data_IF_455885633049
#
_entry.id   IF_455885633049
#
_cell.length_a   1.000
_cell.length_b   1.000
_cell.length_c   1.000
_cell.angle_alpha   90.00
_cell.angle_beta   90.00
_cell.angle_gamma   90.00
#
_symmetry.space_group_name_H-M   'P 1'
#
loop_
_entity.id
_entity.type
_entity.pdbx_description
1 polymer ?
#
# COMPACT_ATOMS: atom_id res chain seq x y z
N UNK A 1 -7.29 22.58 -35.02
CA UNK A 1 -8.38 22.40 -33.98
C UNK A 1 -8.34 21.23 -33.59
N UNK A 2 -7.62 20.70 -32.56
CA UNK A 2 -7.32 19.45 -31.33
C UNK A 2 -8.63 19.33 -31.05
N UNK A 3 -9.04 18.04 -31.31
CA UNK A 3 -10.76 17.49 -30.68
C UNK A 3 -10.59 17.13 -29.47
N UNK A 4 -10.97 17.59 -28.62
CA UNK A 4 -11.53 17.34 -27.32
C UNK A 4 -11.55 16.26 -27.52
N UNK A 5 -10.50 15.66 -26.34
CA UNK A 5 -10.80 14.00 -26.28
C UNK A 5 -11.66 13.61 -25.10
N UNK A 6 -12.54 14.46 -24.52
CA UNK A 6 -13.54 14.51 -23.75
C UNK A 6 -14.58 14.28 -24.38
N UNK A 7 -15.14 14.02 -25.64
CA UNK A 7 -16.17 13.50 -26.23
C UNK A 7 -16.13 12.20 -26.47
N UNK A 8 -15.76 11.54 -25.80
CA UNK A 8 -15.67 9.80 -26.37
C UNK A 8 -17.10 9.74 -25.71
N UNK A 9 -18.33 9.38 -26.39
CA UNK A 9 -19.65 8.90 -25.99
C UNK A 9 -19.90 7.66 -25.16
N UNK A 10 -20.67 7.29 -24.66
CA UNK A 10 -20.84 6.36 -23.94
C UNK A 10 -20.16 4.70 -24.75
N UNK A 11 -19.85 4.32 -25.30
CA UNK A 11 -19.37 3.32 -25.93
C UNK A 11 -17.78 2.93 -25.91
N UNK A 12 -16.89 4.26 -25.99
CA UNK A 12 -15.89 3.55 -25.98
C UNK A 12 -15.82 2.25 -24.55
N UNK A 13 -14.41 1.57 -24.83
CA UNK A 13 -14.44 0.31 -24.10
C UNK A 13 -12.43 0.13 -24.46
N UNK A 14 -12.11 0.94 -22.83
CA UNK A 14 -10.74 0.57 -23.02
C UNK A 14 -9.82 -0.65 -22.50
N UNK A 15 -9.08 -1.15 -22.99
CA UNK A 15 -8.17 -2.10 -22.57
C UNK A 15 -7.57 -2.25 -21.10
N UNK A 16 -7.58 -1.24 -20.38
CA UNK A 16 -6.97 -0.86 -19.36
C UNK A 16 -6.90 0.03 -18.66
N UNK A 17 -8.00 0.12 -17.65
CA UNK A 17 -7.38 1.40 -16.59
C UNK A 17 -6.52 1.17 -15.55
N UNK A 18 -5.85 2.05 -15.54
CA UNK A 18 -5.03 2.14 -14.28
C UNK A 18 -5.53 3.37 -13.25
N UNK A 19 -5.38 3.10 -11.95
CA UNK A 19 -6.04 3.88 -11.12
C UNK A 19 -4.82 4.56 -10.11
N UNK A 20 -4.12 5.31 -10.33
CA UNK A 20 -3.26 6.11 -9.30
C UNK A 20 -2.21 6.10 -10.46
N UNK A 21 -1.67 7.16 -10.46
CA UNK A 21 -0.10 7.56 -11.31
C UNK A 21 1.28 8.14 -10.55
N UNK A 22 1.11 7.22 -9.27
CA UNK A 22 2.72 7.10 -8.19
C UNK A 22 3.47 5.65 -8.88
N UNK A 23 4.72 5.53 -7.92
CA UNK A 23 5.22 4.90 -8.58
C UNK A 23 4.95 3.40 -9.71
N UNK A 24 3.94 2.72 -8.82
CA UNK A 24 3.74 1.56 -9.42
C UNK A 24 2.89 1.77 -10.30
N UNK A 25 1.74 2.62 -10.45
CA UNK A 25 0.91 2.94 -11.79
C UNK A 25 1.97 3.61 -12.61
N UNK A 26 2.88 4.46 -12.86
CA UNK A 26 3.61 4.61 -13.83
C UNK A 26 4.37 3.32 -14.48
N UNK A 27 5.02 2.44 -13.28
CA UNK A 27 5.80 1.22 -13.77
C UNK A 27 5.16 0.44 -14.54
N UNK A 28 3.17 0.38 -14.13
CA UNK A 28 2.34 -0.50 -15.22
C UNK A 28 1.90 0.12 -16.30
N UNK A 29 1.67 1.37 -16.78
CA UNK A 29 1.67 2.32 -17.57
C UNK A 29 2.38 2.06 -18.52
N UNK A 30 3.78 2.22 -18.64
CA UNK A 30 4.85 2.20 -19.18
C UNK A 30 4.97 1.11 -20.14
N UNK A 31 5.13 -0.46 -18.99
CA UNK A 31 5.36 -1.86 -19.34
C UNK A 31 4.09 -2.04 -20.65
N UNK A 32 2.85 -1.45 -20.41
CA UNK A 32 1.90 -1.46 -21.19
C UNK A 32 1.86 -1.02 -22.36
N UNK A 33 2.63 0.48 -22.41
CA UNK A 33 3.03 0.72 -23.54
C UNK A 33 4.00 0.26 -23.98
N UNK A 34 5.28 -0.77 -23.22
CA UNK A 34 6.43 -1.54 -23.89
C UNK A 34 5.35 -2.62 -24.58
N UNK A 35 4.10 -2.77 -24.31
CA UNK A 35 3.36 -4.37 -25.05
C UNK A 35 2.78 -3.55 -26.13
N UNK A 36 2.76 -2.69 -26.98
CA UNK A 36 1.93 -1.86 -27.82
C UNK A 36 0.70 -1.64 -27.69
N UNK A 37 0.14 -1.10 -26.22
CA UNK A 37 -0.99 -0.69 -25.76
C UNK A 37 -0.90 0.63 -25.40
N UNK A 38 -1.43 1.85 -26.28
CA UNK A 38 -1.24 3.06 -26.31
C UNK A 38 -1.86 3.92 -25.41
N UNK A 39 -1.43 4.97 -24.70
CA UNK A 39 -1.68 5.21 -23.57
C UNK A 39 -3.00 6.53 -24.21
N UNK A 40 -3.70 6.95 -23.48
CA UNK A 40 -4.82 7.67 -24.01
C UNK A 40 -6.17 7.14 -25.04
N UNK A 41 -5.70 6.05 -25.78
CA UNK A 41 -6.34 4.88 -26.76
C UNK A 41 -6.90 3.63 -26.16
N UNK A 42 -5.88 2.43 -25.40
CA UNK A 42 -6.18 1.31 -24.89
C UNK A 42 -6.28 1.84 -23.41
N UNK A 43 -5.22 2.53 -23.16
CA UNK A 43 -4.86 2.77 -21.82
C UNK A 43 -5.49 4.26 -21.14
N UNK A 44 -6.28 3.79 -19.97
CA UNK A 44 -6.75 5.26 -19.27
C UNK A 44 -6.04 5.47 -18.04
N UNK A 45 -5.34 6.32 -17.69
CA UNK A 45 -4.80 6.74 -16.19
C UNK A 45 -5.10 7.34 -15.90
N UNK A 46 -5.73 7.13 -14.50
CA UNK A 46 -6.35 8.24 -13.71
C UNK A 46 -5.67 8.41 -12.06
N UNK A 47 -5.86 9.52 -11.83
CA UNK A 47 -4.61 9.91 -10.74
C UNK A 47 -6.06 11.06 -9.64
N UNK A 48 -5.57 10.45 -8.64
CA UNK A 48 -6.37 11.86 -7.96
C UNK A 48 -5.87 12.86 -7.31
N UNK A 49 -4.37 12.91 -7.60
CA UNK A 49 -3.34 13.95 -7.34
C UNK A 49 -3.72 15.21 -8.07
N UNK A 50 -3.51 16.28 -7.40
CA UNK A 50 -3.36 17.90 -8.66
C UNK A 50 -2.19 17.57 -8.96
N UNK A 51 -1.44 16.50 -9.81
CA UNK A 51 0.21 16.59 -9.77
C UNK A 51 0.85 15.59 -10.44
N UNK A 52 1.90 15.28 -10.74
CA UNK A 52 2.66 14.20 -10.65
C UNK A 52 3.48 14.39 -9.38
N UNK A 53 4.31 12.99 -9.05
CA UNK A 53 4.51 12.69 -7.67
C UNK A 53 3.79 11.69 -6.69
N UNK A 54 2.73 11.38 -6.90
CA UNK A 54 2.00 10.45 -6.15
C UNK A 54 2.04 10.66 -4.97
N UNK A 55 2.20 10.05 -3.80
CA UNK A 55 2.41 9.99 -1.98
C UNK A 55 3.96 10.92 -1.94
N UNK A 56 4.80 10.82 -2.80
CA UNK A 56 6.33 11.78 -2.40
C UNK A 56 5.31 13.01 -2.99
N UNK A 57 5.05 13.85 -3.44
CA UNK A 57 4.13 15.55 -2.98
C UNK A 57 4.06 15.67 -2.43
N UNK A 58 3.36 14.84 -1.36
CA UNK A 58 2.60 15.10 -0.26
C UNK A 58 3.35 15.52 1.13
N UNK A 59 4.86 14.76 0.99
CA UNK A 59 6.12 14.98 1.62
C UNK A 59 6.63 16.06 2.57
N UNK A 60 6.98 16.17 3.44
CA UNK A 60 7.24 17.57 4.06
C UNK A 60 9.02 17.88 3.57
N UNK A 61 9.47 18.53 3.64
CA UNK A 61 10.63 19.12 3.20
C UNK A 61 11.92 19.10 4.11
N UNK A 62 12.08 18.90 5.22
CA UNK A 62 12.40 18.18 5.74
C UNK A 62 13.03 16.72 5.74
N UNK A 63 12.43 15.97 4.49
CA UNK A 63 12.18 14.84 4.22
C UNK A 63 13.53 14.67 2.77
N UNK A 64 14.40 15.00 3.07
CA UNK A 64 15.55 15.16 1.57
C UNK A 64 15.81 13.82 0.99
N UNK A 65 16.15 14.47 -0.04
CA UNK A 65 16.76 12.86 -1.15
C UNK A 65 17.53 12.16 -0.14
N UNK A 66 18.53 12.11 0.57
CA UNK A 66 19.30 11.36 1.24
C UNK A 66 18.76 11.15 2.11
N UNK A 67 17.97 11.27 2.94
CA UNK A 67 17.08 10.73 4.22
C UNK A 67 15.70 10.34 3.74
N UNK A 68 15.64 10.15 2.42
CA UNK A 68 14.43 8.98 1.81
C UNK A 68 15.31 7.64 1.44
N UNK A 69 14.91 6.60 2.02
CA UNK A 69 15.26 5.14 2.21
C UNK A 69 15.22 4.77 0.62
N UNK A 70 16.08 4.79 -0.60
CA UNK A 70 16.48 4.54 -1.69
C UNK A 70 15.01 5.00 -2.71
N UNK A 71 15.02 5.87 -3.65
CA UNK A 71 14.10 6.01 -4.76
C UNK A 71 14.32 5.21 -5.69
N UNK A 72 13.37 4.14 -5.60
CA UNK A 72 13.48 3.03 -7.07
C UNK A 72 13.82 4.00 -8.46
N UNK A 73 14.44 3.42 -9.25
CA UNK A 73 14.43 3.76 -10.63
C UNK A 73 12.97 3.69 -11.29
N UNK A 74 11.68 4.04 -12.34
CA UNK A 74 11.03 4.11 -12.78
C UNK A 74 11.75 3.41 -14.30
N UNK A 75 11.11 2.32 -15.10
CA UNK A 75 11.55 1.61 -16.12
C UNK A 75 12.01 2.38 -16.85
N UNK A 76 13.28 1.86 -17.96
CA UNK A 76 13.51 3.27 -18.77
C UNK A 76 13.78 4.64 -18.70
N UNK A 77 13.69 4.89 -17.52
CA UNK A 77 14.39 5.94 -17.42
C UNK A 77 14.79 6.35 -16.00
N UNK A 78 16.08 6.44 -15.57
CA UNK A 78 16.87 6.05 -14.21
C UNK A 78 16.62 7.60 -13.63
N UNK A 79 16.36 8.25 -11.86
CA UNK A 79 16.30 8.99 -11.48
C UNK A 79 17.53 10.60 -11.44
N UNK A 80 18.54 9.67 -11.87
CA UNK A 80 19.64 10.96 -12.10
C UNK A 80 20.30 10.83 -11.22
N UNK A 81 21.42 12.12 -11.37
CA UNK A 81 21.96 12.22 -10.03
C UNK A 81 21.57 13.52 -9.70
N UNK A 82 20.75 13.63 -8.08
CA UNK A 82 19.92 15.02 -7.90
C UNK A 82 21.03 15.14 -6.13
N UNK A 83 21.28 16.29 -5.88
CA UNK A 83 21.86 16.89 -4.59
C UNK A 83 20.35 16.06 -3.48
N UNK A 84 21.32 16.02 -2.17
CA UNK A 84 20.75 15.11 -1.49
C UNK A 84 20.09 15.90 -0.40
N UNK A 85 20.74 17.00 -0.24
CA UNK A 85 19.54 17.99 0.62
C UNK A 85 18.39 18.90 -0.01
N UNK A 86 18.32 18.34 -0.72
CA UNK A 86 17.06 18.46 -1.84
C UNK A 86 15.46 17.81 -1.21
N UNK A 87 14.49 18.49 -0.81
CA UNK A 87 13.06 17.96 -0.43
C UNK A 87 12.80 16.59 -1.49
N UNK A 88 12.77 15.53 -1.18
CA UNK A 88 12.67 14.22 -2.00
C UNK A 88 11.25 14.18 -2.49
N UNK A 89 9.71 15.62 -2.32
CA UNK A 89 8.88 15.73 -2.85
C UNK A 89 9.02 16.50 -4.08
N UNK A 90 9.83 17.55 -4.18
CA UNK A 90 10.03 18.67 -5.14
C UNK A 90 10.87 17.42 -6.34
N UNK A 91 11.98 16.24 -5.91
CA UNK A 91 13.12 16.30 -6.83
C UNK A 91 11.99 14.98 -7.35
N UNK A 92 11.18 14.18 -6.85
CA UNK A 92 10.59 13.32 -6.99
C UNK A 92 9.53 13.59 -8.17
N UNK A 93 8.11 14.85 -7.48
CA UNK A 93 7.31 15.16 -8.54
C UNK A 93 8.01 15.47 -9.66
N UNK A 94 8.93 16.61 -9.48
CA UNK A 94 9.97 16.89 -11.33
C UNK A 94 10.13 15.21 -11.61
N UNK A 95 10.70 14.31 -11.52
CA UNK A 95 11.14 13.42 -11.88
C UNK A 95 9.58 12.13 -12.43
N UNK A 96 8.84 11.96 -11.84
CA UNK A 96 7.33 11.51 -12.44
C UNK A 96 7.08 12.53 -13.46
N UNK A 97 6.74 13.89 -13.38
CA UNK A 97 6.73 15.08 -14.71
C UNK A 97 7.32 14.18 -15.84
N UNK A 98 8.72 14.30 -15.94
CA UNK A 98 9.38 14.20 -16.80
C UNK A 98 9.63 12.77 -17.81
N UNK A 99 9.07 11.92 -16.96
CA UNK A 99 8.92 10.53 -16.83
C UNK A 99 7.63 10.51 -18.21
N UNK A 100 6.43 10.66 -17.43
CA UNK A 100 5.01 11.07 -17.72
C UNK A 100 5.24 11.58 -19.59
N UNK A 101 6.11 13.01 -19.41
CA UNK A 101 6.00 13.44 -20.94
C UNK A 101 6.37 12.37 -21.62
N UNK A 102 8.09 12.37 -21.14
CA UNK A 102 9.09 11.30 -22.17
C UNK A 102 7.92 9.91 -22.99
N UNK A 103 7.56 9.41 -22.17
CA UNK A 103 6.93 8.68 -22.48
C UNK A 103 5.30 8.47 -23.33
N UNK A 104 4.79 9.97 -22.80
CA UNK A 104 3.46 10.55 -22.99
C UNK A 104 1.78 9.68 -22.63
N UNK A 105 2.68 9.64 -21.47
CA UNK A 105 1.35 8.61 -20.26
C UNK A 105 0.28 9.06 -20.51
N UNK A 106 -0.45 10.07 -20.85
CA UNK A 106 -1.85 10.91 -21.06
C UNK A 106 -2.45 11.15 -19.91
N UNK A 107 -1.57 10.97 -18.25
CA UNK A 107 -2.58 10.48 -17.27
C UNK A 107 -3.77 11.64 -16.84
N UNK A 108 -4.68 11.47 -16.55
CA UNK A 108 -5.78 12.42 -15.99
C UNK A 108 -5.76 12.50 -14.62
N UNK A 109 -5.66 14.00 -14.46
CA UNK A 109 -5.56 14.45 -12.82
C UNK A 109 -6.22 16.16 -13.07
N UNK A 110 -6.94 16.37 -11.67
CA UNK A 110 -7.57 15.70 -10.85
C UNK A 110 -8.30 14.47 -11.56
N UNK A 111 -8.83 13.20 -11.53
CA UNK A 111 -9.46 11.80 -11.29
C UNK A 111 -9.33 10.85 -10.51
N UNK A 112 -10.67 11.10 -9.52
CA UNK A 112 -10.66 10.38 -8.36
C UNK A 112 -11.77 9.62 -8.47
N UNK A 113 -11.21 8.14 -8.48
CA UNK A 113 -12.22 7.34 -8.81
C UNK A 113 -12.69 6.35 -7.76
N UNK A 114 -14.13 6.74 -7.59
CA UNK A 114 -14.98 6.68 -6.78
C UNK A 114 -15.74 4.96 -6.66
N UNK A 115 -15.54 4.40 -7.24
CA UNK A 115 -16.11 3.02 -7.38
C UNK A 115 -15.93 1.98 -8.79
N UNK A 116 -15.51 1.11 -8.58
CA UNK A 116 -15.39 -0.26 -9.52
C UNK A 116 -16.29 -1.35 -9.71
N UNK A 117 -17.14 -1.19 -10.36
CA UNK A 117 -18.43 -2.53 -10.58
C UNK A 117 -18.01 -3.09 -12.06
N UNK A 118 -19.07 -4.18 -11.65
CA UNK A 118 -19.27 -5.22 -13.12
C UNK A 118 -20.90 -5.41 -13.11
N UNK A 119 -20.37 -5.35 -14.96
CA UNK A 119 -21.72 -4.76 -15.83
C UNK A 119 -22.39 -6.45 -15.12
N UNK A 120 -21.37 -7.52 -15.11
CA UNK A 120 -22.25 -8.91 -14.46
C UNK A 120 -21.95 -9.16 -13.14
N UNK A 121 -22.35 -8.93 -12.48
CA UNK A 121 -21.49 -10.17 -10.83
C UNK A 121 -22.01 -11.71 -11.07
N UNK A 122 -21.08 -12.38 -11.00
CA UNK A 122 -20.98 -13.28 -11.13
C UNK A 122 -21.59 -13.43 -9.63
N UNK A 123 -23.13 -14.80 -9.57
CA UNK A 123 -23.64 -14.42 -8.82
C UNK A 123 -22.76 -15.51 -8.04
N UNK A 124 -23.12 -15.13 -6.37
CA UNK A 124 -21.97 -15.74 -5.45
C UNK A 124 -22.58 -17.64 -5.32
N UNK A 125 -21.84 -17.67 -5.42
CA UNK A 125 -22.00 -19.62 -5.70
C UNK A 125 -22.06 -20.01 -3.84
N UNK A 126 -23.38 -20.07 -3.94
CA UNK A 126 -23.26 -20.89 -2.66
C UNK A 126 -23.33 -21.86 -2.52
N UNK A 127 -22.18 -22.19 -2.46
CA UNK A 127 -21.71 -23.76 -2.73
C UNK A 127 -21.84 -24.18 -1.04
N UNK A 128 -22.42 -25.15 -0.56
CA UNK A 128 -22.63 -25.96 0.56
C UNK A 128 -23.42 -25.77 1.53
N UNK A 129 -24.76 -26.21 1.12
CA UNK A 129 -25.46 -26.24 2.16
C UNK A 129 -25.28 -27.91 2.61
N UNK A 130 -25.07 -28.81 3.16
CA UNK A 130 -25.04 -30.21 3.49
C UNK A 130 -26.50 -30.61 3.20
N UNK A 131 -26.47 -31.54 2.69
CA UNK A 131 -27.73 -32.20 2.07
C UNK A 131 -29.06 -32.44 3.12
N UNK A 132 -28.71 -31.54 4.64
CA UNK A 132 -30.13 -30.65 5.41
C UNK A 132 -30.09 -29.68 5.24
N UNK A 133 -29.73 -29.17 4.26
CA UNK A 133 -29.84 -27.19 4.43
C UNK A 133 -29.37 -26.72 5.81
N UNK A 134 -28.63 -27.23 6.68
CA UNK A 134 -28.04 -26.23 7.46
C UNK A 134 -26.61 -25.57 6.87
N UNK A 135 -26.95 -23.87 7.02
CA UNK A 135 -25.42 -23.26 6.76
C UNK A 135 -24.43 -23.27 7.94
N UNK A 136 -23.00 -23.99 7.39
CA UNK A 136 -21.92 -24.23 7.89
C UNK A 136 -21.77 -23.13 8.67
N UNK A 137 -21.60 -23.19 9.95
CA UNK A 137 -20.98 -21.91 10.96
C UNK A 137 -19.43 -22.16 10.61
N UNK A 138 -19.01 -21.44 10.45
CA UNK A 138 -17.44 -21.25 10.57
C UNK A 138 -16.53 -21.94 11.75
N UNK A 139 -15.75 -22.94 11.98
CA UNK A 139 -15.32 -23.64 12.13
C UNK A 139 -14.62 -22.95 13.28
N UNK A 140 -14.55 -22.68 14.63
CA UNK A 140 -14.11 -22.20 15.87
C UNK A 140 -12.33 -22.90 15.87
N UNK A 141 -11.92 -21.57 15.83
CA UNK A 141 -10.32 -21.55 15.85
C UNK A 141 -9.95 -22.86 16.68
N UNK A 142 -9.48 -24.27 15.95
CA UNK A 142 -8.76 -25.07 17.46
C UNK A 142 -7.17 -24.97 16.40
N UNK A 143 -6.06 -24.62 17.80
CA UNK A 143 -4.89 -24.39 17.48
C UNK A 143 -3.97 -25.00 16.75
N UNK A 144 -4.42 -26.09 15.98
CA UNK A 144 -3.51 -27.28 15.36
C UNK A 144 -3.99 -27.76 13.75
N UNK A 145 -4.08 -26.88 13.23
CA UNK A 145 -4.19 -26.68 11.57
C UNK A 145 -3.61 -26.27 10.92
N UNK A 146 -2.47 -27.05 10.58
CA UNK A 146 -1.04 -26.42 9.67
C UNK A 146 -1.89 -25.76 8.24
N UNK A 147 -1.20 -24.94 7.37
CA UNK A 147 -1.86 -24.08 6.25
C UNK A 147 -1.98 -25.42 5.24
N UNK A 148 -3.83 -24.75 5.01
CA UNK A 148 -3.85 -25.55 3.59
C UNK A 148 -2.89 -25.62 2.95
N UNK A 149 -2.59 -26.45 2.33
CA UNK A 149 -1.64 -27.06 0.77
C UNK A 149 -2.13 -26.24 -0.37
N UNK A 150 -0.89 -26.06 -1.25
CA UNK A 150 -1.76 -24.90 -1.78
C UNK A 150 -2.17 -25.43 -3.62
N UNK A 151 -2.39 -26.82 -3.48
CA UNK A 151 -3.07 -28.02 -4.13
C UNK A 151 -4.94 -27.52 -4.41
N UNK A 152 -5.64 -26.82 -3.21
CA UNK A 152 -6.96 -27.09 -3.06
C UNK A 152 -7.11 -25.92 -3.36
N UNK A 153 -7.00 -25.04 -4.15
CA UNK A 153 -7.58 -23.65 -4.58
C UNK A 153 -8.41 -24.21 -5.62
N UNK A 154 -9.80 -24.17 -5.74
CA UNK A 154 -10.34 -24.26 -6.96
C UNK A 154 -10.48 -23.35 -7.96
N UNK A 155 -10.20 -23.59 -9.06
CA UNK A 155 -10.19 -22.90 -10.53
C UNK A 155 -10.82 -21.12 -9.86
N UNK A 156 -9.94 -20.28 -10.93
CA UNK A 156 -10.69 -19.10 -10.75
C UNK A 156 -11.56 -19.29 -11.34
N UNK A 157 -12.96 -18.39 -11.20
CA UNK A 157 -13.96 -17.73 -11.25
C UNK A 157 -13.73 -17.54 -13.25
N UNK A 158 -14.46 -18.53 -13.72
CA UNK A 158 -14.40 -18.39 -14.88
C UNK A 158 -15.61 -16.93 -15.11
N UNK A 159 -14.90 -15.90 -15.44
CA UNK A 159 -15.34 -14.89 -15.68
C UNK A 159 -15.83 -14.51 -17.41
N UNK A 160 -17.29 -14.46 -17.73
CA UNK A 160 -17.36 -14.54 -18.84
C UNK A 160 -16.83 -13.14 -19.92
N UNK A 161 -16.13 -13.68 -21.15
CA UNK A 161 -15.51 -12.95 -22.06
C UNK A 161 -15.62 -11.60 -22.35
N UNK A 162 -16.99 -11.40 -22.03
CA UNK A 162 -17.83 -10.44 -22.79
C UNK A 162 -18.20 -9.01 -21.40
N UNK A 163 -17.82 -9.56 -20.13
CA UNK A 163 -18.29 -8.75 -19.00
C UNK A 163 -16.88 -7.29 -19.01
N UNK A 164 -17.41 -6.89 -18.50
CA UNK A 164 -16.95 -5.06 -18.70
C UNK A 164 -16.77 -4.97 -16.90
N UNK A 165 -15.99 -4.09 -17.20
CA UNK A 165 -15.94 -3.50 -15.60
C UNK A 165 -16.30 -1.64 -15.86
N UNK A 166 -16.91 -1.48 -14.95
CA UNK A 166 -17.26 0.12 -15.07
C UNK A 166 -16.45 1.26 -14.16
N UNK A 167 -15.63 1.79 -14.35
CA UNK A 167 -14.81 2.96 -13.24
C UNK A 167 -15.16 4.17 -12.95
N UNK A 168 -16.34 4.15 -12.43
CA UNK A 168 -17.04 6.14 -12.25
C UNK A 168 -16.01 6.58 -10.74
N UNK A 169 -15.72 7.88 -11.83
CA UNK A 169 -14.40 8.65 -11.09
C UNK A 169 -15.13 10.17 -11.06
N UNK A 170 -15.06 10.80 -9.69
CA UNK A 170 -14.76 12.08 -10.22
C UNK A 170 -13.88 13.01 -11.08
N UNK A 171 -13.66 13.28 -11.92
CA UNK A 171 -12.93 13.90 -12.93
C UNK A 171 -12.87 15.70 -13.03
N UNK A 172 -12.27 16.47 -12.51
CA UNK A 172 -12.43 18.40 -12.51
C UNK A 172 -13.85 18.28 -12.10
N UNK A 173 -14.35 17.60 -11.08
CA UNK A 173 -15.87 17.82 -10.46
C UNK A 173 -16.99 17.61 -11.19
N UNK A 174 -16.62 16.62 -12.09
CA UNK A 174 -17.68 16.02 -12.57
C UNK A 174 -17.30 14.50 -12.53
N UNK A 175 -18.96 13.49 -12.38
CA UNK A 175 -18.43 12.72 -12.35
C UNK A 175 -18.89 11.94 -13.69
N UNK A 176 -17.77 10.97 -14.33
CA UNK A 176 -17.85 10.40 -15.31
C UNK A 176 -17.45 8.58 -14.84
N UNK A 177 -18.40 7.90 -15.50
CA UNK A 177 -18.04 6.70 -16.20
C UNK A 177 -17.12 6.27 -17.27
N UNK A 178 -16.46 5.19 -16.76
CA UNK A 178 -15.09 4.63 -18.33
C UNK A 178 -15.29 2.79 -18.46
N UNK A 179 -15.81 2.12 -19.30
CA UNK A 179 -15.95 0.81 -18.79
C UNK A 179 -14.75 0.32 -20.07
N UNK A 180 -14.26 -0.53 -19.15
CA UNK A 180 -13.17 -1.32 -19.23
C UNK A 180 -12.62 -2.66 -19.15
N UNK A 181 -11.76 -3.53 -20.22
CA UNK A 181 -11.68 -5.24 -19.83
C UNK A 181 -11.13 -5.30 -18.50
N UNK A 182 -10.23 -4.29 -17.99
CA UNK A 182 -9.18 -4.73 -16.89
C UNK A 182 -8.99 -3.28 -15.88
N UNK A 183 -8.70 -3.59 -14.95
CA UNK A 183 -8.24 -2.32 -13.83
C UNK A 183 -6.93 -3.14 -13.06
N UNK A 184 -6.26 -2.18 -13.18
CA UNK A 184 -4.89 -2.19 -11.99
C UNK A 184 -4.94 -1.12 -11.40
N UNK A 185 -5.60 -1.15 -10.01
CA UNK A 185 -5.32 -0.39 -8.82
C UNK A 185 -3.95 -0.14 -8.34
N UNK A 186 -3.74 0.61 -8.46
CA UNK A 186 -2.40 1.70 -7.91
C UNK A 186 -2.21 2.43 -6.96
N UNK A 187 -3.42 2.92 -6.49
CA UNK A 187 -3.95 3.72 -5.03
C UNK A 187 -3.04 3.99 -3.91
N UNK A 188 -2.12 2.90 -3.93
CA UNK A 188 -1.13 3.41 -2.53
C UNK A 188 -2.06 3.29 -0.99
N UNK A 189 -1.42 3.68 -0.22
CA UNK A 189 -1.87 3.64 1.16
C UNK A 189 -1.43 4.94 1.71
N UNK A 190 -1.00 6.16 1.11
CA UNK A 190 -1.24 7.29 1.79
C UNK A 190 -2.18 8.14 2.00
N UNK A 191 -3.54 8.59 1.20
CA UNK A 191 -4.89 8.78 1.61
C UNK A 191 -5.61 7.78 2.95
N UNK A 192 -5.07 6.93 3.42
CA UNK A 192 -5.89 6.65 4.36
C UNK A 192 -4.97 6.04 5.65
N UNK A 193 -4.68 7.39 6.02
CA UNK A 193 -4.10 7.66 7.64
C UNK A 193 -4.46 6.43 8.99
N UNK A 194 -4.08 5.32 9.14
CA UNK A 194 -4.61 4.86 10.48
C UNK A 194 -3.91 5.18 11.41
N UNK A 195 -5.00 5.82 12.82
CA UNK A 195 -5.26 6.22 14.15
C UNK A 195 -6.02 4.96 15.07
N UNK A 196 -5.60 4.47 15.72
CA UNK A 196 -6.22 3.08 16.36
C UNK A 196 -7.08 4.23 17.42
N UNK A 197 -8.12 3.39 17.45
CA UNK A 197 -9.30 4.09 18.53
C UNK A 197 -8.60 3.58 19.71
N UNK A 198 -8.45 4.86 20.28
CA UNK A 198 -8.54 4.66 22.33
C UNK A 198 -9.18 5.68 23.09
N UNK A 199 -9.98 4.83 24.12
CA UNK A 199 -10.66 5.53 25.07
C UNK A 199 -10.32 6.77 25.70
N UNK A 200 -11.61 7.88 25.72
CA UNK A 200 -11.00 9.14 25.83
C UNK A 200 -10.27 10.02 24.78
N UNK A 201 -9.95 9.57 23.75
CA UNK A 201 -9.66 10.73 22.60
C UNK A 201 -9.84 11.40 22.12
N UNK A 202 -11.92 11.64 21.92
CA UNK A 202 -12.22 13.03 21.75
C UNK A 202 -12.04 14.17 22.98
N UNK A 203 -11.36 13.89 24.07
CA UNK A 203 -11.58 14.27 25.73
C UNK A 203 -10.11 15.00 25.55
N UNK A 204 -9.88 14.74 24.68
CA UNK A 204 -8.16 15.26 24.52
C UNK A 204 -8.55 17.09 24.09
N UNK A 205 -7.55 17.71 24.86
CA UNK A 205 -7.12 18.93 24.41
C UNK A 205 -6.57 19.67 23.71
N UNK A 206 -5.33 18.63 23.66
CA UNK A 206 -4.12 19.21 22.97
C UNK A 206 -4.09 18.98 21.17
N UNK A 207 -3.43 18.62 20.80
CA UNK A 207 -3.72 18.68 19.06
C UNK A 207 -3.47 17.08 19.13
N UNK A 208 -3.87 16.69 17.79
CA UNK A 208 -3.76 15.27 17.26
C UNK A 208 -3.05 15.28 15.88
N UNK A 209 -2.16 14.54 15.56
CA UNK A 209 -1.99 15.14 13.97
C UNK A 209 -1.81 13.35 13.38
N UNK A 210 -1.48 12.88 12.41
CA UNK A 210 -0.90 12.07 11.54
C UNK A 210 0.20 12.32 10.74
N UNK A 211 1.33 11.08 10.67
CA UNK A 211 2.33 11.49 9.60
C UNK A 211 1.99 12.49 8.74
N UNK A 212 1.22 12.24 7.99
CA UNK A 212 0.37 13.26 6.90
C UNK A 212 0.32 14.59 7.11
N UNK A 213 -0.26 15.27 8.13
CA UNK A 213 -0.17 16.46 8.88
C UNK A 213 1.11 16.97 9.28
N UNK A 214 2.07 16.72 9.33
CA UNK A 214 3.58 17.24 9.45
C UNK A 214 4.00 17.73 8.55
N UNK A 215 4.14 18.99 8.89
CA UNK A 215 5.44 19.56 8.13
C UNK A 215 6.31 20.35 8.42
N UNK A 216 6.55 20.39 9.49
CA UNK A 216 8.06 20.83 10.44
C UNK A 216 8.23 20.71 11.99
N UNK A 217 9.41 20.59 12.29
CA UNK A 217 9.66 20.42 13.69
C UNK A 217 9.38 21.53 14.32
N UNK A 218 9.90 23.07 13.74
CA UNK A 218 9.31 23.81 14.51
C UNK A 218 7.83 24.64 14.90
N UNK A 219 7.25 23.66 14.46
CA UNK A 219 5.62 23.68 15.14
C UNK A 219 5.63 22.90 16.41
N UNK A 220 6.33 22.14 16.55
CA UNK A 220 6.31 21.56 18.10
C UNK A 220 7.43 22.31 19.46
N UNK A 221 8.03 23.56 18.62
CA UNK A 221 8.94 24.17 19.82
C UNK A 221 8.33 24.29 21.09
N UNK A 222 9.15 23.94 21.78
CA UNK A 222 8.41 23.81 23.58
C UNK A 222 7.23 23.33 23.91
N UNK A 223 7.00 22.18 23.42
CA UNK A 223 5.61 20.92 23.18
C UNK A 223 6.05 19.92 23.99
N UNK A 224 5.33 18.99 24.81
CA UNK A 224 5.72 17.85 24.98
C UNK A 224 4.60 17.02 24.18
N UNK A 225 5.54 16.22 23.05
CA UNK A 225 5.13 15.05 21.75
C UNK A 225 4.94 13.70 22.14
N UNK A 226 3.55 12.64 22.32
CA UNK A 226 4.15 11.92 22.06
C UNK A 226 4.17 11.27 20.84
N UNK A 227 5.16 10.77 20.65
CA UNK A 227 5.26 10.04 19.19
C UNK A 227 4.90 8.65 19.37
N UNK A 228 3.59 7.87 18.74
CA UNK A 228 3.14 6.77 18.62
C UNK A 228 3.34 5.79 17.57
N UNK A 229 4.08 4.72 17.75
CA UNK A 229 4.50 3.86 16.91
C UNK A 229 5.98 2.87 16.83
N UNK A 230 5.78 2.28 16.15
CA UNK A 230 7.25 1.44 16.27
C UNK A 230 8.07 1.21 14.79
N UNK A 231 7.89 2.38 13.82
CA UNK A 231 8.43 2.24 12.59
C UNK A 231 9.00 3.01 12.25
N UNK A 232 9.65 3.36 11.29
CA UNK A 232 10.79 3.68 11.00
C UNK A 232 10.80 6.06 10.82
N UNK A 233 9.25 5.99 10.53
CA UNK A 233 8.34 7.11 10.23
C UNK A 233 8.82 8.01 11.84
N UNK A 234 8.80 6.75 13.23
CA UNK A 234 8.50 7.76 14.32
C UNK A 234 10.13 7.77 14.99
N UNK A 235 10.72 6.53 14.08
CA UNK A 235 12.26 6.96 14.76
C UNK A 235 12.88 8.02 14.34
N UNK A 236 12.74 8.77 12.90
CA UNK A 236 13.05 9.83 12.15
C UNK A 236 12.17 11.12 12.88
N UNK A 237 11.28 10.93 12.76
CA UNK A 237 10.29 11.85 13.66
C UNK A 237 10.39 12.39 14.99
N UNK A 238 11.21 11.09 15.99
CA UNK A 238 11.69 11.63 17.48
C UNK A 238 13.20 12.14 16.94
N UNK A 239 13.88 11.33 16.07
CA UNK A 239 15.50 12.18 16.09
C UNK A 239 15.19 13.98 15.70
N UNK A 240 14.09 13.97 15.02
CA UNK A 240 14.14 15.25 14.39
C UNK A 240 13.39 16.14 15.51
N UNK A 241 12.71 15.82 16.36
CA UNK A 241 12.23 16.84 17.17
C UNK A 241 12.74 16.98 18.45
N UNK A 242 13.34 15.94 18.84
CA UNK A 242 14.20 15.98 19.71
C UNK A 242 15.30 17.23 20.08
N UNK A 243 15.46 18.19 19.39
CA UNK A 243 16.16 19.76 19.27
C UNK A 243 15.44 20.34 19.98
N UNK A 244 13.82 20.58 19.74
CA UNK A 244 13.31 21.44 19.91
C UNK A 244 12.09 21.09 20.57
N UNK A 245 11.64 19.79 20.99
CA UNK A 245 10.62 19.55 21.62
C UNK A 245 11.19 18.37 22.86
N UNK A 246 10.17 18.17 24.03
CA UNK A 246 10.46 16.84 24.76
C UNK A 246 9.08 15.87 24.24
N UNK A 247 9.84 15.16 23.86
CA UNK A 247 9.43 13.81 23.06
C UNK A 247 9.19 12.43 24.33
N UNK A 248 7.85 12.17 23.55
CA UNK A 248 7.75 10.91 24.45
C UNK A 248 7.65 9.43 23.39
N UNK A 249 7.84 8.43 23.79
CA UNK A 249 7.76 7.49 22.59
C UNK A 249 7.00 6.48 23.09
N UNK A 250 6.02 6.31 22.25
CA UNK A 250 4.89 5.10 22.40
C UNK A 250 4.93 3.74 21.97
N UNK A 251 5.37 2.75 22.30
CA UNK A 251 5.11 1.67 21.23
C UNK A 251 4.66 0.16 21.94
N UNK A 252 3.49 -0.35 21.43
CA UNK A 252 2.76 -1.91 21.93
C UNK A 252 3.74 -3.08 22.24
N UNK A 253 5.00 -2.76 22.35
CA UNK A 253 5.93 -4.18 22.08
C UNK A 253 7.63 -3.09 22.07
N UNK A 254 8.30 -4.12 22.30
CA UNK A 254 9.96 -3.91 21.69
C UNK A 254 9.92 -2.82 20.76
N UNK A 255 10.79 -2.02 20.28
CA UNK A 255 11.22 -1.98 19.19
C UNK A 255 12.09 -2.81 18.35
N UNK A 256 11.96 -3.14 17.29
CA UNK A 256 12.61 -4.52 16.55
C UNK A 256 13.65 -3.95 15.98
N UNK A 257 14.91 -4.42 16.05
CA UNK A 257 15.59 -3.64 15.45
C UNK A 257 16.55 -4.62 14.52
N UNK A 258 17.56 -4.32 13.41
CA UNK A 258 17.83 -4.99 13.05
C UNK A 258 19.31 -5.32 12.78
N UNK A 259 20.40 -6.27 12.40
CA UNK A 259 21.98 -5.96 11.78
C UNK A 259 21.78 -6.42 10.59
N UNK A 260 20.86 -6.80 9.93
CA UNK A 260 20.60 -7.35 8.16
C UNK A 260 20.97 -6.02 7.33
N UNK A 261 22.01 -5.91 6.43
CA UNK A 261 21.99 -5.23 5.38
C UNK A 261 21.12 -5.27 4.51
N UNK A 262 20.18 -4.21 3.99
CA UNK A 262 19.05 -3.87 3.39
C UNK A 262 19.65 -4.59 1.34
N UNK A 263 20.19 -5.97 1.64
CA UNK A 263 20.75 -6.63 0.07
C UNK A 263 19.53 -6.89 -0.49
N UNK A 264 19.58 -7.56 -1.66
CA UNK A 264 18.86 -7.77 -2.53
C UNK A 264 18.44 -9.61 -2.26
N UNK A 265 19.18 -10.41 -1.58
CA UNK A 265 18.92 -11.76 -0.65
C UNK A 265 17.46 -11.41 0.06
N UNK A 266 18.03 -10.93 0.78
CA UNK A 266 17.14 -10.23 2.27
C UNK A 266 15.66 -9.75 1.79
N UNK A 267 15.57 -8.92 1.16
CA UNK A 267 14.69 -7.92 0.73
C UNK A 267 14.06 -9.29 -0.26
N UNK A 268 14.38 -10.08 -0.98
CA UNK A 268 13.31 -11.21 -1.79
C UNK A 268 12.47 -12.41 -0.56
N UNK A 269 13.33 -12.30 0.51
CA UNK A 269 13.32 -13.21 1.54
C UNK A 269 11.79 -12.47 2.47
N UNK A 270 11.76 -11.19 1.89
CA UNK A 270 10.56 -10.16 2.76
C UNK A 270 9.45 -10.46 2.31
N UNK A 271 9.79 -9.74 0.73
CA UNK A 271 8.92 -10.14 -0.41
C UNK A 271 7.61 -11.22 -0.22
N UNK A 272 8.90 -12.82 -0.35
CA UNK A 272 8.31 -13.73 -0.46
C UNK A 272 7.35 -14.55 0.75
N UNK A 273 7.80 -13.54 1.65
CA UNK A 273 7.24 -14.02 3.55
C UNK A 273 5.67 -13.12 3.69
N UNK A 274 5.86 -11.83 2.70
CA UNK A 274 4.69 -11.25 2.62
C UNK A 274 3.39 -11.56 1.52
N UNK A 275 3.96 -11.93 0.22
CA UNK A 275 2.93 -12.85 -0.78
C UNK A 275 2.49 -13.96 -0.41
N UNK A 276 3.26 -15.00 0.46
CA UNK A 276 2.45 -15.92 0.77
C UNK A 276 1.54 -15.60 2.41
N UNK A 277 1.67 -14.38 2.85
CA UNK A 277 0.64 -13.96 3.88
C UNK A 277 -0.64 -13.57 3.28
N UNK A 278 -0.54 -13.05 2.33
CA UNK A 278 -2.04 -12.63 1.34
C UNK A 278 -2.11 -13.85 0.41
N UNK A 279 -1.74 -14.32 0.10
CA UNK A 279 -1.91 -15.82 -0.52
C UNK A 279 -3.01 -16.41 0.36
N UNK A 280 -2.71 -16.33 1.52
CA UNK A 280 -3.46 -16.94 3.00
C UNK A 280 -4.82 -15.86 3.14
N UNK A 281 -5.07 -14.84 2.46
CA UNK A 281 -5.87 -13.98 2.56
C UNK A 281 -5.62 -13.41 3.74
N UNK A 282 -4.40 -12.54 4.22
CA UNK A 282 -4.09 -12.24 5.57
C UNK A 282 -3.94 -10.85 4.97
N UNK A 283 -4.33 -9.45 5.44
CA UNK A 283 -4.17 -8.19 5.67
C UNK A 283 -2.55 -8.07 5.12
N UNK A 284 -1.99 -7.57 4.59
CA UNK A 284 -0.54 -7.53 4.19
C UNK A 284 0.18 -7.12 5.68
N UNK A 285 1.60 -6.91 5.85
CA UNK A 285 2.30 -6.32 6.77
C UNK A 285 2.76 -5.48 6.90
N UNK A 286 3.57 -4.54 7.54
CA UNK A 286 3.93 -3.47 6.94
C UNK A 286 5.57 -3.65 7.62
N UNK A 287 6.17 -3.18 6.36
CA UNK A 287 7.37 -3.38 5.68
C UNK A 287 8.76 -3.27 7.21
N UNK A 288 8.39 -2.57 8.10
CA UNK A 288 9.71 -2.30 9.06
C UNK A 288 8.49 -3.77 10.13
N UNK A 289 7.40 -4.09 10.25
CA UNK A 289 7.32 -5.54 11.44
C UNK A 289 8.11 -6.63 10.65
N UNK A 290 8.28 -6.84 9.25
CA UNK A 290 8.96 -7.91 8.46
C UNK A 290 10.54 -7.29 8.44
N UNK A 291 10.83 -6.16 7.99
CA UNK A 291 12.45 -6.21 8.37
C UNK A 291 13.05 -5.64 9.76
N UNK A 292 12.39 -4.50 10.18
CA UNK A 292 13.33 -4.33 11.45
C UNK A 292 13.79 -2.76 11.31
N UNK A 293 14.25 -1.81 12.25
CA UNK A 293 14.91 -0.69 12.13
C UNK A 293 16.55 -1.22 11.80
N UNK A 294 16.85 -0.74 10.95
CA UNK A 294 18.34 -0.63 11.16
C UNK A 294 19.47 -0.12 11.90
N UNK A 295 20.06 -0.77 12.15
CA UNK A 295 21.28 -0.81 13.11
C UNK A 295 22.23 0.49 12.69
N UNK A 296 21.86 1.83 12.72
CA UNK A 296 22.55 2.88 11.77
C UNK A 296 23.26 3.76 13.15
N UNK A 297 24.25 4.53 13.33
CA UNK A 297 24.99 5.13 14.23
C UNK A 297 24.06 6.17 14.48
N UNK A 298 23.20 6.89 13.62
CA UNK A 298 22.02 8.16 14.25
C UNK A 298 21.48 7.44 15.33
N UNK A 299 20.91 5.81 14.91
CA UNK A 299 19.76 5.69 15.67
C UNK A 299 20.20 4.97 16.80
N UNK A 300 21.58 4.86 17.22
CA UNK A 300 21.94 4.06 17.83
C UNK A 300 22.35 5.29 18.80
N UNK A 301 22.98 6.16 18.23
CA UNK A 301 23.06 7.76 19.49
C UNK A 301 21.56 8.22 20.04
N UNK A 302 20.94 8.16 19.07
CA UNK A 302 19.60 8.42 19.61
C UNK A 302 18.95 7.80 20.58
N UNK A 303 19.36 6.18 21.04
CA UNK A 303 19.00 5.11 21.92
C UNK A 303 20.12 5.71 23.41
N UNK A 304 21.33 5.91 23.12
CA UNK A 304 22.11 6.69 24.09
C UNK A 304 21.43 7.97 24.39
N UNK A 305 21.14 8.83 24.06
CA UNK A 305 20.94 9.81 24.27
C UNK A 305 19.79 9.96 25.10
N UNK A 306 18.73 8.65 24.68
CA UNK A 306 17.28 8.59 25.96
C UNK A 306 16.55 8.80 24.84
N UNK A 307 16.90 9.46 23.80
CA UNK A 307 15.41 9.69 22.52
C UNK A 307 14.67 8.75 21.94
N UNK A 308 15.68 7.63 21.49
CA UNK A 308 14.72 6.55 21.23
C UNK A 308 14.63 5.11 22.14
N UNK A 309 14.12 6.13 23.32
CA UNK A 309 13.69 4.83 24.53
C UNK A 309 12.11 4.30 24.52
N UNK A 310 11.61 3.55 24.00
CA UNK A 310 9.86 3.29 24.51
C UNK A 310 9.62 2.97 25.95
N UNK A 311 8.51 3.89 26.43
CA UNK A 311 7.86 3.52 27.54
C UNK A 311 6.79 2.28 27.39
N UNK A 312 6.36 2.03 26.82
CA UNK A 312 5.30 0.63 26.80
C UNK A 312 4.50 1.48 25.51
N UNK A 313 3.14 1.30 26.07
CA UNK A 313 2.55 1.48 25.58
C UNK A 313 0.84 2.42 26.65
N UNK A 314 -0.04 3.34 25.85
CA UNK A 314 -0.85 3.81 26.99
C UNK A 314 -2.65 3.09 26.75
N UNK A 315 -3.25 3.32 27.47
CA UNK A 315 -4.91 2.24 27.32
C UNK A 315 -5.70 3.48 27.83
N UNK A 316 -5.81 4.74 27.66
CA UNK A 316 -6.21 5.92 28.13
C UNK A 316 -5.57 6.85 27.20
N UNK A 317 -6.57 7.56 26.76
CA UNK A 317 -6.36 9.19 26.66
C UNK A 317 -7.36 10.00 27.81
N UNK A 318 -6.95 11.36 28.14
CA UNK A 318 -7.37 12.28 28.77
C UNK A 318 -7.09 13.66 28.37
N UNK A 319 -7.68 14.46 28.67
CA UNK A 319 -7.93 16.00 28.83
C UNK A 319 -6.71 16.29 28.23
N UNK A 320 -4.94 15.88 29.04
CA UNK A 320 -4.06 17.00 29.02
C UNK A 320 -2.69 15.87 28.72
N UNK A 321 -3.23 14.65 28.58
CA UNK A 321 -2.72 13.41 28.57
C UNK A 321 -2.76 12.24 28.24
N UNK A 322 -2.05 10.99 28.72
CA UNK A 322 -2.25 9.42 28.03
C UNK A 322 -1.82 8.68 29.76
N UNK A 323 -2.45 8.00 29.65
CA UNK A 323 -2.40 6.69 30.94
C UNK A 323 -1.38 5.35 30.01
N UNK A 324 -0.12 5.50 30.31
CA UNK A 324 0.81 4.31 29.98
C UNK A 324 0.15 3.46 31.19
N UNK A 325 0.17 1.87 30.52
CA UNK A 325 -0.20 1.00 31.20
C UNK A 325 0.38 -0.53 30.80
N UNK A 326 0.80 -0.98 31.99
CA UNK A 326 1.45 -2.64 31.74
C UNK A 326 0.74 -3.63 30.67
N UNK A 327 -0.82 -3.54 31.26
CA UNK A 327 -1.91 -4.43 30.08
C UNK A 327 -1.82 -3.89 28.64
N UNK A 328 -1.65 -2.77 28.42
CA UNK A 328 -1.40 -2.27 26.62
C UNK A 328 0.14 -2.67 26.12
N UNK A 329 0.78 -3.17 27.00
CA UNK A 329 2.07 -3.24 26.28
C UNK A 329 2.14 -4.63 26.37
N UNK A 330 2.72 -5.15 25.35
CA UNK A 330 3.44 -6.28 25.16
C UNK A 330 4.64 -6.50 25.42
N UNK A 331 5.06 -7.86 26.62
CA UNK A 331 6.63 -7.74 26.89
C UNK A 331 7.24 -8.54 25.91
N UNK A 332 6.97 -9.03 24.59
CA UNK A 332 7.46 -10.15 23.60
C UNK A 332 6.49 -9.59 22.52
N UNK A 333 7.55 -10.29 21.08
CA UNK A 333 6.39 -10.72 20.09
C UNK A 333 5.94 -12.00 19.97
N UNK A 334 5.94 -12.97 20.65
CA UNK A 334 5.88 -14.75 20.96
C UNK A 334 4.48 -14.67 21.09
N UNK A 335 3.27 -13.91 21.54
CA UNK A 335 2.09 -13.48 22.11
C UNK A 335 1.12 -13.10 20.60
N UNK A 336 1.69 -12.60 19.57
CA UNK A 336 0.59 -11.70 18.46
C UNK A 336 0.36 -12.35 17.20
N UNK A 337 0.98 -14.00 17.45
CA UNK A 337 0.19 -14.95 16.24
C UNK A 337 0.73 -14.38 14.85
N UNK A 338 -0.38 -14.40 13.73
CA UNK A 338 0.09 -13.65 12.54
C UNK A 338 0.44 -12.38 12.58
N UNK A 339 0.70 -11.66 13.67
CA UNK A 339 0.96 -10.61 13.51
C UNK A 339 2.86 -10.35 14.42
N UNK A 340 3.35 -11.56 14.62
CA UNK A 340 4.64 -12.11 15.04
C UNK A 340 5.43 -10.91 14.50
N UNK A 341 6.92 -10.06 14.60
CA UNK A 341 7.28 -9.78 13.63
C UNK A 341 8.20 -10.93 12.93
N UNK A 342 8.75 -10.75 11.61
CA UNK A 342 9.33 -11.65 10.88
C UNK A 342 10.43 -11.45 10.69
N UNK A 343 11.26 -10.57 11.61
CA UNK A 343 12.40 -9.95 11.32
C UNK A 343 13.14 -10.61 12.42
N UNK A 344 14.39 -10.54 12.74
CA UNK A 344 15.42 -11.04 13.69
C UNK A 344 15.12 -10.95 15.15
N UNK A 345 14.29 -10.15 15.56
CA UNK A 345 13.69 -10.34 17.08
C UNK A 345 14.46 -9.35 18.09
N UNK A 346 15.40 -8.30 17.25
CA UNK A 346 16.66 -7.90 18.12
C UNK A 346 16.22 -6.62 18.38
N UNK A 347 15.91 -6.38 20.40
CA UNK A 347 15.68 -5.75 20.82
C UNK A 347 16.84 -5.50 21.37
N UNK A 348 17.37 -3.78 20.84
CA UNK A 348 18.31 -2.57 21.63
C UNK A 348 18.16 -2.81 23.22
N UNK A 349 18.57 -3.32 24.11
CA UNK A 349 18.48 -2.96 25.35
C UNK A 349 17.75 -2.04 26.19
N UNK A 350 18.62 -0.45 25.33
CA UNK A 350 18.34 0.39 25.97
C UNK A 350 17.16 0.82 25.30
N UNK A 351 16.11 0.48 24.63
CA UNK A 351 15.48 1.21 23.43
C UNK A 351 14.33 1.07 24.46
N UNK A 352 13.78 0.20 25.02
CA UNK A 352 13.08 -0.66 25.91
C UNK A 352 12.94 -0.15 27.54
N UNK A 353 12.30 0.45 27.96
CA UNK A 353 12.06 1.01 29.13
C UNK A 353 10.32 1.50 29.41
N UNK A 354 9.46 0.22 29.47
CA UNK A 354 8.23 0.79 29.50
C UNK A 354 7.61 1.14 31.22
N UNK A 355 6.76 1.32 31.03
CA UNK A 355 6.31 2.07 32.69
C UNK A 355 5.80 0.59 33.21
N UNK A 356 6.40 0.47 34.73
CA UNK A 356 5.90 -1.04 35.31
C UNK A 356 4.68 -0.97 36.34
N UNK A 357 3.65 0.46 35.98
CA UNK A 357 2.58 0.70 36.95
C UNK A 357 2.04 1.33 36.29
N UNK A 358 1.01 1.43 35.71
CA UNK A 358 -0.29 2.58 35.34
C UNK A 358 0.27 4.19 35.77
N UNK A 359 0.72 4.78 34.73
CA UNK A 359 1.30 5.99 35.06
C UNK A 359 0.96 7.45 33.98
N UNK A 360 0.66 8.14 34.44
CA UNK A 360 -0.33 9.12 33.94
C UNK A 360 1.17 10.03 33.41
N UNK A 361 0.89 10.62 31.94
CA UNK A 361 1.96 11.22 30.95
C UNK A 361 1.19 12.68 30.48
N UNK A 362 1.99 13.76 31.07
CA UNK A 362 0.75 15.00 30.51
C UNK A 362 1.46 15.03 29.40
N UNK A 363 0.70 15.60 27.91
CA UNK A 363 1.30 15.98 26.96
C UNK A 363 0.40 16.84 26.21
N UNK A 364 0.81 17.67 25.49
CA UNK A 364 0.40 19.19 24.61
C UNK A 364 0.14 18.24 23.06
N UNK A 365 0.72 17.18 22.59
CA UNK A 365 0.58 16.62 21.23
C UNK A 365 0.80 15.40 21.01
N UNK A 366 -0.50 14.91 20.26
CA UNK A 366 -0.25 13.28 20.45
C UNK A 366 -0.16 13.00 18.74
N UNK A 367 1.35 12.72 18.30
CA UNK A 367 1.43 12.25 16.74
C UNK A 367 1.60 10.71 16.56
N UNK A 368 0.96 10.33 15.56
CA UNK A 368 0.55 8.88 15.29
C UNK A 368 1.02 8.76 14.25
N UNK A 369 2.25 7.71 14.86
CA UNK A 369 3.03 6.99 13.07
C UNK A 369 2.42 5.89 13.03
N UNK A 370 1.33 5.12 13.22
CA UNK A 370 0.82 4.01 13.44
C UNK A 370 0.53 4.02 11.76
N UNK A 371 1.21 4.32 10.42
CA UNK A 371 1.02 3.39 9.59
C UNK A 371 -0.41 3.74 8.77
N UNK A 372 -0.45 3.27 7.48
CA UNK A 372 -1.49 3.99 6.62
C UNK A 372 -2.38 2.07 6.06
N UNK A 373 -3.92 2.14 5.85
CA UNK A 373 -4.42 1.45 4.88
C UNK A 373 -4.50 1.31 3.79
N UNK A 374 -4.54 0.27 3.05
CA UNK A 374 -4.77 0.49 1.35
C UNK A 374 -6.03 1.47 1.02
N UNK A 375 -5.73 2.09 0.00
CA UNK A 375 -7.08 3.54 -0.65
C UNK A 375 -7.45 2.18 -1.59
N UNK A 376 -8.20 1.19 -0.78
CA UNK A 376 -9.22 -0.15 -1.53
C UNK A 376 -10.62 -0.02 -1.64
N UNK A 377 -11.01 0.99 -0.88
CA UNK A 377 -12.49 1.34 -1.21
C UNK A 377 -13.30 1.45 -2.39
N UNK A 378 -12.64 1.64 -3.19
CA UNK A 378 -13.39 2.15 -4.44
C UNK A 378 -13.71 0.98 -5.57
N UNK A 379 -12.66 -0.62 -4.69
CA UNK A 379 -13.21 -2.05 -5.40
C UNK A 379 -14.43 -2.95 -4.75
N UNK A 380 -14.98 -1.83 -3.24
CA UNK A 380 -15.59 -2.29 -2.21
C UNK A 380 -16.90 -3.53 -3.22
N UNK A 381 -17.60 -2.13 -4.30
CA UNK A 381 -18.58 -3.03 -5.11
C UNK A 381 -18.31 -4.49 -5.78
N UNK A 382 -16.56 -4.89 -6.58
CA UNK A 382 -16.61 -5.86 -6.75
C UNK A 382 -16.57 -7.16 -5.75
N UNK A 383 -16.22 -7.07 -4.27
CA UNK A 383 -16.55 -8.05 -2.94
C UNK A 383 -15.28 -9.17 -3.28
N UNK A 384 -14.15 -8.09 -3.53
CA UNK A 384 -12.93 -9.24 -3.47
C UNK A 384 -12.54 -9.98 -2.46
N UNK A 385 -12.98 -9.69 -1.63
CA UNK A 385 -12.68 -10.82 0.13
C UNK A 385 -13.14 -11.85 -0.09
N UNK A 386 -13.12 -13.07 -0.25
CA UNK A 386 -13.31 -14.57 -0.26
C UNK A 386 -13.75 -14.51 1.54
N UNK A 387 -15.20 -15.69 1.44
CA UNK A 387 -15.32 -15.14 3.37
C UNK A 387 -14.49 -15.74 4.32
N UNK A 388 -14.32 -15.41 5.08
CA UNK A 388 -13.63 -16.12 6.24
C UNK A 388 -11.93 -15.47 6.10
N UNK A 389 -11.70 -14.70 5.22
CA UNK A 389 -10.18 -14.02 5.30
C UNK A 389 -10.45 -12.87 5.66
N UNK A 390 -9.35 -12.37 6.15
CA UNK A 390 -9.48 -10.25 6.22
C UNK A 390 -8.65 -9.67 5.51
N UNK A 391 -7.87 -9.95 4.25
CA UNK A 391 -7.70 -9.59 3.41
C UNK A 391 -7.90 -10.04 1.98
N UNK A 392 -7.74 -9.31 0.96
CA UNK A 392 -7.77 -9.86 -0.69
C UNK A 392 -7.13 -10.78 -0.68
N UNK A 393 -7.40 -12.00 -0.60
CA UNK A 393 -6.54 -13.35 -1.96
C UNK A 393 -5.91 -12.87 -2.91
N UNK A 394 -4.29 -13.19 -2.91
CA UNK A 394 -3.53 -12.93 -4.06
C UNK A 394 -3.17 -14.23 -4.86
N UNK A 395 -3.11 -14.12 -6.16
CA UNK A 395 -2.61 -14.98 -6.90
C UNK A 395 -1.39 -14.43 -7.13
N UNK A 396 0.05 -14.98 -6.89
CA UNK A 396 1.32 -14.26 -6.85
C UNK A 396 1.30 -12.86 -6.16
N UNK A 397 1.91 -11.94 -6.70
CA UNK A 397 2.15 -10.54 -6.49
C UNK A 397 1.12 -9.81 -6.45
N UNK A 398 0.48 -9.47 -7.71
CA UNK A 398 -0.34 -8.65 -8.37
C UNK A 398 -1.72 -8.81 -8.88
N UNK A 399 -1.80 -10.10 -9.22
CA UNK A 399 -3.52 -10.85 -9.45
C UNK A 399 -4.17 -11.42 -7.89
N UNK A 400 -5.70 -10.48 -8.31
CA UNK A 400 -6.53 -11.07 -7.16
C UNK A 400 -7.14 -12.24 -7.59
N UNK A 401 -7.51 -13.32 -6.71
CA UNK A 401 -7.96 -14.81 -7.35
C UNK A 401 -8.97 -14.60 -7.35
N UNK A 402 -10.14 -13.90 -6.52
CA UNK A 402 -11.44 -13.45 -6.43
C UNK A 402 -11.62 -13.33 -8.35
N UNK A 403 -11.17 -12.24 -9.13
CA UNK A 403 -11.68 -11.76 -10.34
C UNK A 403 -10.34 -11.30 -11.47
N UNK A 404 -9.81 -12.14 -11.83
CA UNK A 404 -8.99 -11.76 -12.87
C UNK A 404 -8.87 -10.64 -13.78
N UNK A 405 -9.56 -10.23 -13.91
CA UNK A 405 -9.58 -8.58 -14.72
C UNK A 405 -9.47 -7.55 -13.50
N UNK A 406 -9.23 -7.94 -12.26
CA UNK A 406 -8.34 -6.52 -11.63
C UNK A 406 -6.94 -7.09 -10.62
N UNK A 407 -6.27 -6.12 -11.06
CA UNK A 407 -4.89 -6.51 -10.49
C UNK A 407 -4.64 -5.22 -9.40
N UNK A 408 -4.30 -5.51 -8.32
CA UNK A 408 -3.27 -4.82 -7.37
C UNK A 408 -2.03 -4.74 -6.93
N UNK A 409 -1.52 -3.45 -7.13
CA UNK A 409 -0.31 -2.96 -6.95
C UNK A 409 0.19 -2.05 -6.00
N UNK A 410 1.41 -2.49 -5.06
CA UNK A 410 1.80 -1.49 -3.89
C UNK A 410 0.66 -2.21 -3.20
N UNK A 411 -0.06 -3.37 -2.97
CA UNK A 411 -0.50 -4.18 -1.92
C UNK A 411 0.31 -5.54 -1.96
N UNK A 412 0.49 -6.08 -0.55
CA UNK A 412 1.39 -6.95 0.17
C UNK A 412 2.92 -6.31 -0.16
N UNK A 413 3.41 -7.37 -0.66
CA UNK A 413 5.09 -6.85 -1.17
C UNK A 413 5.40 -5.78 -2.03
N UNK A 414 4.71 -5.53 -2.72
CA UNK A 414 4.22 -4.59 -3.51
C UNK A 414 4.60 -3.05 -3.02
N UNK A 415 4.22 -2.92 -1.38
CA UNK A 415 4.33 -1.85 -1.07
C UNK A 415 5.72 -1.08 -0.69
N UNK A 416 6.42 -1.45 -1.18
CA UNK A 416 8.00 -0.86 -0.92
C UNK A 416 8.19 -0.03 -2.38
N UNK A 417 9.36 1.00 -2.03
CA UNK A 417 9.49 1.69 -3.50
C UNK A 417 9.92 0.57 -4.64
N UNK A 418 11.11 0.02 -4.22
CA UNK A 418 11.48 -1.09 -5.55
C UNK A 418 10.48 -2.06 -5.72
N UNK A 419 9.91 -2.52 -4.87
CA UNK A 419 8.58 -3.33 -4.46
C UNK A 419 7.39 -2.95 -5.96
N UNK A 420 7.13 -1.88 -5.76
CA UNK A 420 6.13 -0.85 -6.72
C UNK A 420 6.73 -0.74 -7.90
N UNK A 421 7.83 -0.69 -8.82
CA UNK A 421 8.25 -0.49 -9.46
C UNK A 421 7.93 -1.92 -10.03
N UNK A 422 8.49 -2.95 -9.37
CA UNK A 422 8.50 -4.50 -9.99
C UNK A 422 7.47 -4.91 -10.42
N UNK A 423 6.55 -5.11 -9.16
CA UNK A 423 5.15 -5.23 -9.69
C UNK A 423 4.59 -4.58 -10.69
N UNK A 424 4.75 -3.15 -10.48
CA UNK A 424 3.98 -2.11 -12.03
C UNK A 424 4.21 -2.75 -13.06
N UNK A 425 5.69 -3.62 -13.22
CA UNK A 425 5.85 -3.62 -14.88
C UNK A 425 5.25 -5.76 -14.59
N UNK A 426 5.13 -6.25 -13.56
CA UNK A 426 4.38 -7.65 -13.83
C UNK A 426 2.82 -7.30 -13.77
N UNK A 427 2.13 -6.40 -13.53
CA UNK A 427 0.96 -6.39 -13.47
C UNK A 427 0.77 -5.53 -15.08
N UNK A 428 1.59 -5.12 -15.25
CA UNK A 428 1.60 -4.34 -16.85
C UNK A 428 1.61 -5.43 -17.99
N UNK A 429 2.57 -5.91 -18.06
CA UNK A 429 2.84 -8.21 -18.23
C UNK A 429 1.29 -8.83 -18.39
N UNK A 430 1.38 -8.80 -17.10
CA UNK A 430 0.04 -9.71 -16.90
C UNK A 430 -1.54 -8.92 -17.49
N UNK A 431 -1.81 -8.23 -17.35
CA UNK A 431 -2.85 -7.67 -18.32
C UNK A 431 -2.71 -7.49 -19.47
N UNK A 432 -1.62 -7.10 -20.34
CA UNK A 432 -1.33 -7.32 -22.15
C UNK A 432 -1.60 -8.90 -22.00
N UNK A 433 -0.88 -9.61 -21.22
CA UNK A 433 -0.65 -11.42 -21.51
C UNK A 433 -2.70 -11.77 -21.77
N UNK A 434 -3.62 -11.25 -20.50
CA UNK A 434 -4.93 -11.85 -20.59
C UNK A 434 -5.25 -10.65 -21.29
N UNK A 435 -5.09 -9.67 -22.18
CA UNK A 435 -5.80 -9.64 -23.05
C UNK A 435 -5.56 -9.87 -24.45
N UNK A 436 -4.30 -10.42 -24.86
CA UNK A 436 -4.13 -10.82 -25.96
C UNK A 436 -4.53 -12.48 -26.03
N UNK A 437 -4.84 -13.35 -24.85
CA UNK A 437 -5.80 -14.10 -24.70
C UNK A 437 -7.09 -14.54 -24.99
N UNK A 438 -7.81 -12.78 -24.76
CA UNK A 438 -9.14 -13.05 -24.93
C UNK A 438 -9.44 -12.59 -26.21
N UNK A 439 -8.63 -12.06 -26.96
CA UNK A 439 -8.96 -12.13 -28.49
C UNK A 439 -9.08 -13.08 -29.61
N UNK A 440 -10.43 -13.16 -30.27
CA UNK A 440 -10.54 -14.40 -31.02
C UNK A 440 -9.44 -14.43 -31.88
N UNK A 441 -8.67 -16.16 -32.09
CA UNK A 441 -8.50 -16.19 -32.68
C UNK A 441 -8.68 -15.78 -34.21
N UNK A 442 -7.66 -14.76 -34.34
CA UNK A 442 -7.58 -14.22 -36.12
C UNK A 442 -7.79 -15.47 -37.01
N UNK A 443 -9.09 -15.67 -37.38
CA UNK A 443 -8.97 -17.56 -38.04
C UNK A 443 -7.49 -17.59 -39.43
N UNK A 444 -6.87 -18.22 -38.92
CA UNK A 444 -5.67 -18.43 -40.31
C UNK A 444 -6.67 -18.27 -41.70
N UNK A 445 -5.72 -18.33 -42.79
CA UNK A 445 -6.21 -18.01 -43.78
C UNK A 445 -6.23 -19.31 -44.27
N UNK A 446 -6.99 -19.78 -44.86
CA UNK A 446 -7.45 -21.24 -45.51
C UNK A 446 -6.13 -21.81 -46.38
N UNK A 447 -5.22 -22.15 -46.41
CA UNK A 447 -4.28 -22.77 -47.37
C UNK A 447 -5.47 -22.71 -48.81
N UNK A 448 -5.14 -21.69 -49.45
CA UNK A 448 -5.68 -21.68 -51.05
C UNK A 448 -5.03 -23.17 -51.85
N UNK A 449 -5.85 -23.67 -51.88
CA UNK A 449 -5.56 -25.02 -52.91
C UNK A 449 -5.15 -24.22 -54.23
N UNK A 450 -3.60 -24.48 -54.44
CA UNK A 450 -3.66 -24.15 -55.72
C UNK A 450 -4.19 -25.53 -56.51
N UNK A 451 -5.01 -25.39 -58.20
CA UNK A 451 -5.61 -25.78 -58.71
C UNK A 451 -3.67 -26.73 -59.60
N UNK A 452 -3.53 -27.53 -59.72
CA UNK A 452 -2.80 -28.30 -60.50
C UNK A 452 -3.25 -28.06 -62.15
N UNK A 453 -3.03 -27.80 -63.08
CA UNK A 453 -2.67 -28.00 -64.61
C UNK A 453 -1.29 -28.64 -64.56
#
# INVERSE_FOLDING_TARGET
MDANPDTAGPERVWQVVVIGAGQAGLATAHELLRRGLVPGEDVLVLDAGAGPGGAWRERWDSLTLGRAHAIADLPGMPLGHAPSDVPASRVVSDYYRRYEDRFGLRVRRPARVLSVTSTQLPAPQLTDTDEGGRALVAPTWDSGAGPARAGDRGAAPDVPRDTLLEVTADVEGAERTFRTRMVVSATGTWTHPYVPWVPGAPDFRGRQLHTVDYRSASEFAGQRVLVVGGGLSAVQFLLELAPVADTVWATRRPPNFTESTFDDVWGASVERAVDARTAAGLPPASVVRTTGIPRIPAYLEGIRQGVLVSRGMFDRIGPRGVRFSPAATFADAAGLGPSAPMGSGLVEPDSWRPFEAPTWVEVDVIFWNTGFRHALSHLRPLRLRVPGTRGVVMDGRVAVAADPRVLLVGYGSSASTVGATRAGREAGRLAAHRLAARRPAAGRPSPRSVPLR
#
